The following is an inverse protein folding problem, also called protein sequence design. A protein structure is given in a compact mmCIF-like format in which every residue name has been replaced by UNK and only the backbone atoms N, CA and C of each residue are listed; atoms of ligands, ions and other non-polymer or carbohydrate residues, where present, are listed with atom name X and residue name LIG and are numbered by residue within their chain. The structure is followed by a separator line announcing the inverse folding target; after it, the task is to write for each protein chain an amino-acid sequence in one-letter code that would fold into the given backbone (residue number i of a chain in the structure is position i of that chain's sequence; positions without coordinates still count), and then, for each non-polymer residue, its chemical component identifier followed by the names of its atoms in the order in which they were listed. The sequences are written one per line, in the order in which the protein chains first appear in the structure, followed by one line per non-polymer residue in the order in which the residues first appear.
data_IF_085821574657
#
_entry.id   IF_085821574657
#
_cell.length_a   1.000
_cell.length_b   1.000
_cell.length_c   1.000
_cell.angle_alpha   90.00
_cell.angle_beta   90.00
_cell.angle_gamma   90.00
#
_symmetry.space_group_name_H-M   'P 1'
#
loop_
_entity.id
_entity.type
_entity.pdbx_description
1 polymer ?
#
# COMPACT_ATOMS: atom_id res chain seq x y z
N UNK A 1 1.06 -14.31 -17.41
CA UNK A 1 2.08 -13.33 -17.07
C UNK A 1 2.17 -12.74 -15.84
N UNK A 2 2.92 -12.55 -15.35
CA UNK A 2 3.39 -12.09 -13.67
C UNK A 2 3.44 -10.74 -13.80
N UNK A 3 2.99 -9.64 -13.03
CA UNK A 3 3.30 -8.47 -13.14
C UNK A 3 4.62 -8.32 -12.15
N UNK A 4 5.41 -7.59 -12.72
CA UNK A 4 6.58 -7.35 -11.71
C UNK A 4 6.95 -6.18 -11.25
N UNK A 5 7.28 -5.57 -10.13
CA UNK A 5 7.68 -4.27 -9.46
C UNK A 5 9.12 -4.92 -9.20
N UNK A 6 9.66 -3.38 -8.97
CA UNK A 6 11.12 -3.28 -8.10
C UNK A 6 11.10 -4.42 -6.82
N UNK A 7 12.11 -4.91 -6.91
CA UNK A 7 12.00 -6.05 -5.29
C UNK A 7 10.82 -6.98 -5.17
N UNK A 8 10.19 -7.11 -5.57
CA UNK A 8 8.72 -7.80 -5.05
C UNK A 8 8.68 -7.98 -3.99
N UNK A 9 8.63 -9.05 -3.00
CA UNK A 9 8.59 -9.68 -1.63
C UNK A 9 9.75 -8.62 -0.77
N UNK A 10 11.48 -8.06 -1.39
CA UNK A 10 11.85 -6.90 -0.66
C UNK A 10 11.24 -6.18 -0.55
N UNK A 11 11.02 -5.54 -2.08
CA UNK A 11 10.41 -4.01 -1.56
C UNK A 11 9.26 -3.75 -0.67
N UNK A 12 8.62 -4.88 -0.25
CA UNK A 12 7.27 -4.98 0.74
C UNK A 12 8.09 -5.26 1.86
N UNK A 13 9.20 -5.80 2.01
CA UNK A 13 9.89 -5.91 3.73
C UNK A 13 10.11 -4.31 4.04
N UNK A 14 10.93 -3.50 2.78
CA UNK A 14 11.73 -2.76 2.96
C UNK A 14 10.50 -1.27 3.10
N UNK A 15 9.69 -1.38 2.87
CA UNK A 15 8.07 -0.45 3.31
C UNK A 15 8.28 -0.64 5.08
N UNK A 16 7.70 -2.19 4.75
CA UNK A 16 7.20 -2.16 6.50
C UNK A 16 8.96 -2.12 7.76
N UNK A 17 10.08 -1.66 6.93
CA UNK A 17 11.18 -1.26 7.62
C UNK A 17 11.21 -0.17 7.61
N UNK A 18 11.24 0.80 6.60
CA UNK A 18 11.54 2.22 6.67
C UNK A 18 9.90 3.16 7.71
N UNK A 19 8.86 2.42 7.61
CA UNK A 19 7.55 2.64 8.49
C UNK A 19 8.11 2.34 9.96
N UNK A 20 8.63 1.31 10.22
CA UNK A 20 9.07 0.55 11.79
C UNK A 20 8.00 -0.28 12.31
N UNK A 21 7.26 -0.17 11.40
CA UNK A 21 5.92 -1.43 12.29
C UNK A 21 6.42 -2.90 12.37
N UNK A 22 5.99 -3.33 13.55
CA UNK A 22 6.34 -4.66 13.66
C UNK A 22 5.13 -5.64 14.29
N UNK A 23 5.13 -7.14 14.19
CA UNK A 23 3.80 -7.53 14.77
C UNK A 23 3.82 -7.71 15.94
N UNK A 24 2.61 -7.65 16.64
CA UNK A 24 1.27 -7.82 16.02
C UNK A 24 0.73 -6.62 15.49
N UNK A 25 0.38 -6.27 14.15
CA UNK A 25 -0.21 -5.14 13.38
C UNK A 25 -1.50 -5.99 12.69
N UNK A 26 -2.54 -5.08 12.56
CA UNK A 26 -3.45 -4.89 11.96
C UNK A 26 -3.43 -4.52 10.20
N UNK A 27 -3.02 -5.07 9.56
CA UNK A 27 -3.02 -4.20 8.45
C UNK A 27 -3.74 -4.77 7.30
N UNK A 28 -3.85 -3.72 5.87
CA UNK A 28 -3.96 -4.37 4.89
C UNK A 28 -3.22 -3.92 3.61
N UNK A 29 -3.40 -4.86 2.77
CA UNK A 29 -3.07 -4.71 1.44
C UNK A 29 -4.01 -4.22 0.57
N UNK A 30 -3.98 -2.95 -0.17
CA UNK A 30 -4.80 -2.65 -0.78
C UNK A 30 -4.24 -2.45 -2.20
N UNK A 31 -5.29 -3.45 -2.96
CA UNK A 31 -4.99 -3.78 -4.55
C UNK A 31 -3.54 -5.13 -4.41
N UNK A 32 -4.30 -6.16 -3.59
CA UNK A 32 -3.30 -7.62 -3.36
C UNK A 32 -3.05 -8.41 -4.29
N UNK A 33 -3.63 -8.05 -5.50
CA UNK A 33 -3.28 -8.98 -6.96
C UNK A 33 -3.82 -10.66 -6.41
N UNK A 34 -2.46 -11.38 -6.59
CA UNK A 34 -1.92 -12.69 -6.40
C UNK A 34 -1.92 -13.29 -4.89
N UNK A 35 -1.90 -11.77 -4.18
CA UNK A 35 -1.57 -12.31 -2.86
C UNK A 35 -0.47 -12.30 -1.81
N UNK A 36 1.10 -12.44 -2.91
CA UNK A 36 1.98 -12.78 -2.49
C UNK A 36 2.36 -12.29 -1.06
N UNK A 37 2.23 -10.94 -1.51
CA UNK A 37 2.71 -9.72 0.19
C UNK A 37 1.76 -10.05 1.46
N UNK A 38 0.34 -10.62 1.17
CA UNK A 38 -0.36 -11.01 2.17
C UNK A 38 0.09 -12.02 3.17
N UNK A 39 0.45 -13.16 1.71
CA UNK A 39 1.01 -14.42 2.78
C UNK A 39 3.00 -13.86 3.17
N UNK A 40 3.01 -13.54 2.87
CA UNK A 40 4.07 -12.72 3.46
C UNK A 40 4.43 -12.18 4.66
N UNK A 41 3.91 -11.48 4.58
CA UNK A 41 3.20 -10.18 6.17
C UNK A 41 2.78 -11.41 7.28
N UNK A 42 1.40 -12.27 7.09
CA UNK A 42 1.06 -13.41 7.47
C UNK A 42 1.80 -14.03 8.08
N UNK A 43 2.76 -15.09 7.40
CA UNK A 43 3.95 -15.88 7.50
C UNK A 43 5.36 -15.17 9.10
N UNK A 44 5.62 -13.57 8.82
CA UNK A 44 6.02 -12.34 9.54
C UNK A 44 5.25 -12.28 11.19
N UNK A 45 3.89 -12.59 11.30
CA UNK A 45 3.07 -12.41 12.46
C UNK A 45 2.49 -11.57 12.40
N UNK A 46 2.35 -10.85 11.13
CA UNK A 46 1.31 -9.47 11.03
C UNK A 46 -0.51 -10.15 10.74
N UNK A 47 -1.26 -9.37 11.41
CA UNK A 47 -2.65 -9.34 10.89
C UNK A 47 -3.00 -9.27 9.33
N UNK A 48 -2.10 -10.06 8.32
CA UNK A 48 -2.79 -9.16 7.37
C UNK A 48 -4.16 -9.41 6.55
N UNK A 49 -4.22 -8.26 5.49
CA UNK A 49 -6.22 -9.04 4.61
C UNK A 49 -5.77 -8.36 3.58
N UNK A 50 -5.95 -8.56 2.37
CA UNK A 50 -5.62 -7.92 0.93
C UNK A 50 -7.12 -7.96 0.39
N UNK A 51 -7.38 -6.81 -0.37
CA UNK A 51 -8.46 -6.90 -1.60
C UNK A 51 -7.85 -6.35 -2.43
N UNK A 52 -8.82 -6.60 -3.78
CA UNK A 52 -8.12 -6.59 -5.03
C UNK A 52 -9.52 -6.40 -5.45
N UNK A 53 -9.83 -6.32 -7.11
CA UNK A 53 -11.42 -6.18 -7.90
C UNK A 53 -10.78 -7.48 -8.83
N UNK A 54 -9.87 -7.85 -8.92
CA UNK A 54 -9.37 -9.37 -9.43
C UNK A 54 -8.67 -10.40 -8.34
N UNK A 55 -8.91 -10.49 -7.19
CA UNK A 55 -8.40 -11.11 -6.13
C UNK A 55 -8.02 -12.60 -6.52
N UNK A 56 -6.82 -13.12 -5.89
CA UNK A 56 -5.87 -14.11 -6.25
C UNK A 56 -6.45 -14.86 -4.56
N UNK A 57 -5.80 -16.21 -5.05
CA UNK A 57 -6.11 -16.77 -3.52
C UNK A 57 -5.80 -16.23 -2.13
N UNK A 58 -6.22 -16.00 -1.26
CA UNK A 58 -6.37 -15.64 0.22
C UNK A 58 -6.13 -13.81 -0.34
N UNK A 59 -6.89 -13.37 -0.96
CA UNK A 59 -7.54 -12.13 -1.10
C UNK A 59 -8.79 -12.08 -1.96
N UNK A 60 -9.25 -10.62 -0.28
CA UNK A 60 -10.31 -10.56 -0.69
C UNK A 60 -11.07 -9.48 -2.20
N UNK A 61 -12.11 -9.57 -2.54
CA UNK A 61 -12.72 -8.75 -3.88
C UNK A 61 -12.88 -7.54 -3.24
N UNK A 62 -12.48 -6.32 -3.66
CA UNK A 62 -12.49 -4.88 -2.86
C UNK A 62 -12.08 -4.05 -3.93
N UNK A 63 -12.70 -2.51 -3.43
CA UNK A 63 -11.74 -1.41 -4.38
C UNK A 63 -11.69 -0.59 -3.57
N UNK A 64 -10.02 -0.25 -3.74
CA UNK A 64 -9.35 0.65 -3.24
C UNK A 64 -10.18 2.05 -3.02
N UNK A 65 -10.73 2.18 -4.41
CA UNK A 65 -11.91 3.45 -3.74
C UNK A 65 -12.97 3.88 -3.01
N UNK A 66 -12.98 3.01 -2.65
CA UNK A 66 -14.45 2.11 -1.28
C UNK A 66 -14.44 0.97 -0.91
N UNK A 67 -13.33 0.93 -0.09
CA UNK A 67 -12.90 -0.42 0.90
C UNK A 67 -14.10 -0.41 1.81
N UNK A 68 -14.65 -2.06 1.91
CA UNK A 68 -15.64 -2.02 2.79
C UNK A 68 -15.42 -2.19 4.20
N UNK A 69 -14.81 -1.69 4.73
CA UNK A 69 -14.23 -1.34 5.88
C UNK A 69 -14.53 -0.20 6.52
N UNK A 70 -15.26 0.07 8.30
CA UNK A 70 -15.10 0.82 8.91
C UNK A 70 -14.27 2.15 9.18
N UNK A 71 -14.62 3.26 9.55
CA UNK A 71 -13.35 3.88 9.45
C UNK A 71 -11.99 3.36 10.90
N UNK A 72 -10.86 3.56 10.87
CA UNK A 72 -9.91 3.10 11.48
C UNK A 72 -9.79 1.39 11.94
N UNK A 73 -10.31 0.96 10.83
CA UNK A 73 -10.10 -0.53 11.37
C UNK A 73 -8.95 -1.00 11.46
N UNK A 74 -7.76 -0.13 10.66
CA UNK A 74 -6.47 -0.86 10.57
C UNK A 74 -5.23 -0.19 10.69
N UNK A 75 -4.05 -0.50 11.93
CA UNK A 75 -3.12 -0.46 12.20
C UNK A 75 -2.07 0.23 11.04
N UNK A 76 -2.29 -0.09 9.99
CA UNK A 76 -1.49 0.17 8.56
C UNK A 76 -1.89 -0.21 7.61
N UNK A 77 -1.77 0.22 6.00
CA UNK A 77 -2.16 -0.36 5.10
C UNK A 77 -1.23 0.07 4.62
N UNK A 78 -0.49 -1.02 3.53
CA UNK A 78 0.05 -1.40 2.61
C UNK A 78 -0.54 -0.97 1.15
N UNK A 79 0.50 -0.15 -0.24
CA UNK A 79 -0.06 0.36 -1.19
C UNK A 79 1.41 -0.05 -2.29
N UNK A 80 0.86 -1.25 -3.03
CA UNK A 80 2.16 -0.96 -4.17
C UNK A 80 1.78 -0.98 -5.26
N UNK A 81 1.21 0.17 -6.03
CA UNK A 81 1.11 0.17 -7.73
C UNK A 81 -0.03 -0.16 -7.88
N UNK A 82 -1.26 0.45 -6.63
CA UNK A 82 -2.59 0.56 -7.31
C UNK A 82 -3.53 1.43 -7.25
N UNK A 83 -2.70 2.74 -6.84
CA UNK A 83 -3.31 4.00 -6.67
C UNK A 83 -3.60 4.86 -8.16
N UNK A 84 -2.54 4.78 -8.53
CA UNK A 84 -2.85 5.17 -9.85
C UNK A 84 -3.51 4.24 -11.30
N UNK A 85 -3.13 3.46 -10.52
CA UNK A 85 -4.03 2.34 -11.60
C UNK A 85 -5.40 2.41 -11.42
N UNK A 86 -5.73 2.69 -10.16
CA UNK A 86 -7.44 3.10 -10.00
C UNK A 86 -8.12 4.28 -10.62
N UNK A 87 -7.35 5.16 -11.81
CA UNK A 87 -7.52 6.42 -11.79
C UNK A 87 -7.74 7.27 -11.10
N UNK A 88 -7.86 7.21 -9.86
CA UNK A 88 -8.33 8.47 -8.59
C UNK A 88 -7.19 8.12 -7.61
N UNK A 89 -6.25 8.68 -7.93
CA UNK A 89 -5.57 8.26 -6.68
C UNK A 89 -5.30 9.44 -5.42
N UNK A 90 -6.02 10.54 -5.53
CA UNK A 90 -6.41 11.07 -4.32
C UNK A 90 -6.81 10.39 -3.92
N UNK A 91 -8.90 10.28 -4.25
CA UNK A 91 -9.71 9.47 -3.25
C UNK A 91 -8.83 8.21 -3.01
N UNK A 92 -8.50 7.53 -3.38
CA UNK A 92 -7.58 6.19 -3.19
C UNK A 92 -6.64 6.45 -1.64
N UNK A 93 -6.21 7.82 -1.97
CA UNK A 93 -5.53 8.29 -0.68
C UNK A 93 -6.02 8.41 0.60
N UNK A 94 -6.91 9.49 0.48
CA UNK A 94 -8.27 9.31 1.25
C UNK A 94 -9.12 8.42 1.94
N UNK A 95 -9.39 7.26 1.39
CA UNK A 95 -10.15 6.34 1.75
C UNK A 95 -8.97 5.25 2.49
N UNK A 96 -7.79 5.55 2.19
CA UNK A 96 -6.04 4.86 3.18
C UNK A 96 -6.46 6.09 4.48
N UNK A 97 -6.89 7.01 4.44
CA UNK A 97 -6.20 7.98 5.78
C UNK A 97 -7.54 7.41 6.80
N UNK A 98 -8.84 6.84 6.23
CA UNK A 98 -10.25 6.68 6.66
C UNK A 98 -10.03 5.49 7.33
N UNK A 99 -9.54 4.23 6.62
CA UNK A 99 -9.16 3.08 7.18
C UNK A 99 -8.36 2.62 8.67
N UNK A 100 -7.10 3.64 8.30
CA UNK A 100 -6.03 4.00 9.48
C UNK A 100 -6.60 4.42 10.66
N UNK A 101 -6.19 3.54 11.82
CA UNK A 101 -6.67 4.52 13.05
C UNK A 101 -5.77 5.54 13.41
N UNK A 102 -6.23 6.90 14.41
CA UNK A 102 -5.01 7.75 14.23
C UNK A 102 -4.00 7.23 14.95
N UNK A 103 -2.74 7.77 14.06
CA UNK A 103 -1.36 7.50 14.39
C UNK A 103 -0.53 6.10 13.42
N UNK A 104 -1.96 5.87 12.58
CA UNK A 104 -1.59 4.42 11.68
C UNK A 104 -0.17 4.78 10.87
N UNK A 105 -0.31 4.03 9.98
CA UNK A 105 1.01 4.34 8.73
C UNK A 105 0.15 3.49 7.21
N UNK A 106 0.34 4.51 6.08
CA UNK A 106 0.53 4.11 4.72
C UNK A 106 1.81 3.97 4.62
N UNK A 107 2.39 2.85 3.87
CA UNK A 107 3.20 1.96 3.26
C UNK A 107 3.08 2.54 1.95
N UNK A 108 3.18 3.15 1.31
CA UNK A 108 3.02 3.16 -0.14
C UNK A 108 4.46 3.08 -1.38
N UNK A 109 4.08 2.77 -2.55
CA UNK A 109 4.77 2.42 -3.52
C UNK A 109 4.24 2.31 -4.85
N UNK A 110 4.52 3.37 -5.63
CA UNK A 110 3.61 3.28 -6.84
C UNK A 110 4.50 4.81 -7.80
N UNK A 111 3.98 4.70 -8.63
CA UNK A 111 4.71 5.45 -10.08
C UNK A 111 3.75 6.80 -10.05
N UNK A 112 4.80 7.80 -9.57
CA UNK A 112 4.11 9.15 -9.15
C UNK A 112 4.53 10.22 -10.62
N UNK A 113 3.30 10.72 -11.77
CA UNK A 113 3.74 11.22 -12.95
C UNK A 113 4.20 12.39 -12.10
N UNK A 114 3.54 13.01 -11.11
CA UNK A 114 4.28 13.89 -10.77
C UNK A 114 5.42 14.45 -9.42
N UNK A 115 5.71 13.27 -9.67
CA UNK A 115 6.71 13.12 -8.89
C UNK A 115 6.84 12.71 -7.28
N UNK A 116 7.59 13.42 -6.42
CA UNK A 116 7.63 13.35 -4.76
C UNK A 116 6.83 14.75 -4.34
N UNK A 117 7.22 15.66 -5.36
CA UNK A 117 6.18 16.99 -4.68
C UNK A 117 4.82 16.63 -4.81
N UNK A 118 4.46 16.14 -5.85
CA UNK A 118 2.80 16.20 -5.81
C UNK A 118 2.50 14.67 -4.96
N UNK A 119 2.95 14.30 -4.85
CA UNK A 119 2.85 12.93 -3.84
C UNK A 119 2.91 13.64 -2.40
N UNK A 120 3.80 14.35 -1.89
CA UNK A 120 3.61 14.59 -0.76
C UNK A 120 2.16 15.83 -0.86
N UNK A 121 2.36 16.62 -1.61
CA UNK A 121 0.84 17.41 -1.33
C UNK A 121 -0.23 16.69 -1.56
N UNK A 122 -0.68 15.37 -2.24
CA UNK A 122 -1.71 14.66 -2.13
C UNK A 122 -1.74 13.86 -0.98
N UNK A 123 -0.70 13.08 -0.53
CA UNK A 123 -0.91 13.11 1.04
C UNK A 123 -1.04 13.39 2.47
N UNK A 124 -0.59 15.12 2.30
CA UNK A 124 -0.78 16.17 3.46
C UNK A 124 -2.15 16.11 3.36
N UNK A 125 -2.80 16.61 1.83
CA UNK A 125 -4.22 16.97 1.89
C UNK A 125 -5.30 15.63 2.35
N UNK A 126 -4.57 14.36 1.97
CA UNK A 126 -5.55 13.29 2.53
C UNK A 126 -5.79 13.05 4.26
N UNK A 127 -4.77 13.92 4.70
CA UNK A 127 -4.66 14.18 6.14
C UNK A 127 -3.16 13.17 7.11
N UNK A 128 -1.91 12.90 5.80
CA UNK A 128 -0.99 12.40 5.90
C UNK A 128 0.15 13.45 6.34
N UNK A 129 1.10 13.08 7.49
CA UNK A 129 2.42 13.20 7.40
C UNK A 129 2.92 12.67 7.02
N UNK A 130 4.00 13.19 5.74
CA UNK A 130 5.20 12.36 5.30
C UNK A 130 6.16 12.17 5.69
N UNK A 131 6.51 10.95 5.99
CA UNK A 131 7.94 10.64 6.71
C UNK A 131 9.09 10.70 6.00
N UNK A 132 9.60 9.25 5.84
CA UNK A 132 10.64 8.90 4.49
C UNK A 132 10.58 8.67 3.28
N UNK A 133 10.97 9.07 2.16
CA UNK A 133 10.47 8.78 0.95
C UNK A 133 11.95 8.64 0.55
N UNK A 134 11.58 7.43 -0.24
CA UNK A 134 12.93 6.62 -1.50
C UNK A 134 12.42 6.89 -2.83
N UNK A 135 13.04 7.70 -4.04
CA UNK A 135 13.15 7.52 -5.64
C UNK A 135 13.64 6.09 -6.16
N UNK A 136 12.78 5.49 -6.02
CA UNK A 136 13.37 3.85 -7.11
C UNK A 136 13.46 3.81 -8.23
N UNK A 137 13.22 4.97 -8.88
CA UNK A 137 12.89 4.93 -10.50
C UNK A 137 13.91 4.43 -11.38
N UNK A 138 15.24 4.46 -10.69
CA UNK A 138 16.37 3.02 -11.50
C UNK A 138 15.86 1.72 -11.44
N UNK A 139 15.77 1.62 -10.10
CA UNK A 139 15.44 -0.03 -10.26
C UNK A 139 13.94 -0.30 -11.02
N UNK A 140 13.01 0.66 -10.99
CA UNK A 140 11.92 0.67 -11.30
C UNK A 140 12.45 -0.03 -13.35
N UNK A 141 13.56 0.90 -13.69
CA UNK A 141 14.02 0.84 -15.05
C UNK A 141 14.68 -0.22 -15.00
N UNK A 142 15.45 -0.77 -14.36
CA UNK A 142 16.29 -1.98 -14.26
C UNK A 142 15.26 -3.36 -14.51
N UNK A 143 13.92 -3.27 -13.78
CA UNK A 143 13.44 -4.18 -13.75
C UNK A 143 12.33 -4.67 -14.61
N UNK A 144 12.21 -3.50 -16.04
CA UNK A 144 11.74 -4.16 -17.20
C UNK A 144 12.79 -5.24 -18.22
#
# INVERSE_FOLDING_TARGET
MTARHPGGEAAALRLVEMAGITPPCRLIDLGAGAGGTVRLLRSLGFEALGIDLLPGEGVERGDVLAPPFPPGSFDAALCECAFFLSGAPERALREAARLLRPGGALLFSDVCPGGEPWLRRAAERAGFRVGAVEDITDEWKAAK
#
